data_IF_766502987224
#
_entry.id   IF_766502987224
#
_cell.length_a   1.000
_cell.length_b   1.000
_cell.length_c   1.000
_cell.angle_alpha   90.00
_cell.angle_beta   90.00
_cell.angle_gamma   90.00
#
_symmetry.space_group_name_H-M   'P 1'
#
loop_
_entity.id
_entity.type
_entity.pdbx_description
1 polymer ?
#
# COMPACT_ATOMS: atom_id res chain seq x y z
N UNK A 1 -10.93 17.32 -5.90
CA UNK A 1 -9.98 15.83 -5.32
C UNK A 1 -10.22 15.12 -6.55
N UNK A 2 -8.79 13.98 -6.20
CA UNK A 2 -9.42 13.32 -7.82
C UNK A 2 -10.75 11.98 -7.54
N UNK A 3 -11.37 11.78 -8.73
CA UNK A 3 -11.90 10.91 -8.39
C UNK A 3 -11.73 9.56 -7.78
N UNK A 4 -10.72 8.89 -7.60
CA UNK A 4 -10.18 8.24 -7.15
C UNK A 4 -9.83 8.18 -5.48
N UNK A 5 -9.49 9.01 -5.30
CA UNK A 5 -9.49 9.42 -4.11
C UNK A 5 -10.68 9.44 -3.29
N UNK A 6 -11.58 10.26 -4.08
CA UNK A 6 -13.11 9.74 -3.06
C UNK A 6 -14.00 8.95 -3.00
N UNK A 7 -13.51 7.88 -3.94
CA UNK A 7 -13.82 6.28 -4.07
C UNK A 7 -13.42 6.03 -3.28
N UNK A 8 -11.87 5.49 -3.19
CA UNK A 8 -11.27 5.28 -1.87
C UNK A 8 -11.57 5.48 -0.25
N UNK A 9 -11.56 6.80 -0.11
CA UNK A 9 -12.22 7.50 0.95
C UNK A 9 -13.33 7.17 1.19
N UNK A 10 -14.57 7.10 0.28
CA UNK A 10 -15.78 6.23 0.56
C UNK A 10 -15.81 4.82 0.66
N UNK A 11 -14.69 3.96 0.34
CA UNK A 11 -14.44 2.69 0.86
C UNK A 11 -14.12 2.22 2.14
N UNK A 12 -12.99 2.89 2.30
CA UNK A 12 -12.90 3.00 3.95
C UNK A 12 -13.90 3.43 4.90
N UNK A 13 -14.84 3.94 4.78
CA UNK A 13 -15.80 4.53 5.37
C UNK A 13 -16.90 3.21 4.95
N UNK A 14 -17.13 2.32 4.49
CA UNK A 14 -18.51 1.51 4.19
C UNK A 14 -17.29 0.20 4.51
N UNK A 15 -16.33 -0.28 5.11
CA UNK A 15 -15.65 -1.31 5.49
C UNK A 15 -15.92 -1.00 6.81
N UNK A 16 -15.40 0.18 7.57
CA UNK A 16 -15.37 0.47 9.23
C UNK A 16 -17.06 0.48 9.99
N UNK A 17 -17.79 1.32 8.74
CA UNK A 17 -19.09 1.27 9.27
C UNK A 17 -19.92 -0.27 9.18
N UNK A 18 -19.24 -0.90 8.16
CA UNK A 18 -20.11 -2.36 7.94
C UNK A 18 -19.25 -3.91 9.28
N UNK A 19 -17.78 -3.41 9.51
CA UNK A 19 -17.54 -3.61 10.72
C UNK A 19 -18.15 -3.78 12.07
N UNK A 20 -18.44 -2.17 12.13
CA UNK A 20 -18.60 -1.85 12.94
C UNK A 20 -20.47 -2.04 13.85
N UNK A 21 -20.87 -2.07 12.84
CA UNK A 21 -22.15 -2.66 12.73
C UNK A 21 -22.74 -4.14 13.00
N UNK A 22 -22.07 -4.78 12.41
CA UNK A 22 -21.75 -6.18 12.64
C UNK A 22 -21.27 -6.79 14.22
N UNK A 23 -20.25 -6.17 14.14
CA UNK A 23 -19.44 -6.68 15.72
C UNK A 23 -21.03 -5.71 16.71
N UNK A 24 -20.90 -4.73 16.75
CA UNK A 24 -22.60 -4.67 17.60
C UNK A 24 -23.36 -5.33 17.84
N UNK A 25 -23.79 -5.89 16.44
CA UNK A 25 -24.94 -6.82 16.06
C UNK A 25 -24.42 -8.67 16.79
N UNK A 26 -23.06 -9.08 17.08
CA UNK A 26 -22.44 -9.89 18.03
C UNK A 26 -22.70 -9.51 19.11
N UNK A 27 -23.01 -8.38 19.65
CA UNK A 27 -22.97 -8.02 20.98
C UNK A 27 -21.34 -7.70 21.69
N UNK A 28 -20.71 -7.53 20.50
CA UNK A 28 -19.20 -6.64 21.33
C UNK A 28 -19.83 -5.22 21.57
N UNK A 29 -18.52 -4.75 22.36
CA UNK A 29 -18.44 -3.33 23.00
C UNK A 29 -17.87 -2.72 22.13
N UNK A 30 -18.12 -1.84 21.04
CA UNK A 30 -17.58 -1.74 19.93
C UNK A 30 -17.86 0.06 19.98
N UNK A 31 -16.49 1.26 19.32
CA UNK A 31 -16.67 2.39 19.28
C UNK A 31 -15.71 2.70 18.07
N UNK A 32 -16.26 4.02 17.48
CA UNK A 32 -15.74 4.42 16.09
C UNK A 32 -14.71 5.57 16.68
N UNK A 33 -13.09 5.30 16.78
CA UNK A 33 -13.21 6.68 16.94
C UNK A 33 -13.04 7.83 15.86
N UNK A 34 -14.03 8.65 15.90
CA UNK A 34 -14.51 10.25 15.51
C UNK A 34 -12.96 10.98 14.79
N UNK A 35 -12.25 10.45 14.22
CA UNK A 35 -11.07 11.66 13.84
C UNK A 35 -11.44 12.13 12.75
N UNK A 36 -10.57 13.19 11.87
CA UNK A 36 -10.58 13.89 10.93
C UNK A 36 -10.32 13.10 10.09
N UNK A 37 -9.77 11.88 10.19
CA UNK A 37 -9.54 10.76 9.00
C UNK A 37 -10.83 10.10 8.88
N UNK A 38 -11.51 9.81 9.38
CA UNK A 38 -12.92 9.22 9.70
C UNK A 38 -13.85 9.98 9.19
N UNK A 39 -13.64 11.52 9.72
CA UNK A 39 -14.85 12.76 9.21
C UNK A 39 -14.84 12.93 7.75
N UNK A 40 -13.32 13.09 6.86
CA UNK A 40 -13.11 12.82 6.11
C UNK A 40 -13.70 11.75 4.99
N UNK A 41 -12.90 10.60 5.53
CA UNK A 41 -14.01 9.27 4.79
C UNK A 41 -15.30 8.90 4.42
N UNK A 42 -16.25 9.83 5.92
CA UNK A 42 -17.81 9.86 5.41
C UNK A 42 -18.39 11.10 4.58
N UNK A 43 -17.43 11.96 4.34
CA UNK A 43 -17.77 12.98 3.84
C UNK A 43 -17.57 12.68 2.44
N UNK A 44 -16.42 11.92 1.99
CA UNK A 44 -16.05 11.26 0.58
C UNK A 44 -17.02 10.65 0.62
N UNK A 45 -17.52 9.51 0.86
CA UNK A 45 -18.39 8.46 0.74
C UNK A 45 -19.92 9.05 0.87
N UNK A 46 -20.79 10.28 1.22
CA UNK A 46 -21.63 10.87 1.26
C UNK A 46 -21.85 11.48 -0.29
N UNK A 47 -20.69 12.00 -1.00
CA UNK A 47 -20.61 12.55 -2.49
C UNK A 47 -20.67 11.40 -3.41
N UNK A 48 -20.89 10.71 -3.08
CA UNK A 48 -20.93 9.19 -3.91
C UNK A 48 -22.16 8.88 -4.18
N UNK A 49 -22.53 8.76 -5.44
CA UNK A 49 -24.50 8.02 -5.80
C UNK A 49 -24.57 6.93 -5.01
N UNK A 50 -26.00 6.93 -4.98
CA UNK A 50 -26.69 5.55 -4.09
C UNK A 50 -26.08 4.13 -4.50
N UNK A 51 -26.29 4.12 -6.19
CA UNK A 51 -25.84 3.06 -6.27
C UNK A 51 -24.00 2.73 -6.13
N UNK A 52 -22.89 3.28 -6.65
CA UNK A 52 -21.73 3.43 -5.86
C UNK A 52 -21.56 3.11 -4.24
N UNK A 53 -22.76 3.79 -3.25
CA UNK A 53 -22.65 3.56 -1.78
C UNK A 53 -22.90 2.06 -1.49
N UNK A 54 -24.00 1.89 -2.18
CA UNK A 54 -24.58 0.06 -1.86
C UNK A 54 -22.93 -0.52 -2.07
N UNK A 55 -22.83 -0.47 -3.56
CA UNK A 55 -21.72 -1.41 -3.90
C UNK A 55 -20.84 -1.29 -2.82
N UNK A 56 -20.21 -0.27 -2.82
CA UNK A 56 -19.08 -0.39 -1.40
C UNK A 56 -19.60 -0.90 -0.30
N UNK A 57 -21.07 -0.82 0.24
CA UNK A 57 -21.27 -1.66 1.19
C UNK A 57 -21.43 -3.20 1.39
N UNK A 58 -21.57 -3.88 -0.04
CA UNK A 58 -22.17 -4.74 -0.85
C UNK A 58 -20.24 -5.58 -0.56
N UNK A 59 -19.01 -4.57 -1.03
CA UNK A 59 -18.10 -5.20 -0.99
C UNK A 59 -17.02 -5.36 0.05
N UNK A 60 -17.67 -4.48 1.14
CA UNK A 60 -17.39 -4.44 2.43
C UNK A 60 -17.98 -5.80 3.18
N UNK A 61 -19.12 -5.67 3.27
CA UNK A 61 -19.86 -7.15 3.78
C UNK A 61 -19.21 -8.80 3.09
N UNK A 62 -19.39 -8.70 1.84
CA UNK A 62 -17.79 -9.39 1.09
C UNK A 62 -16.84 -9.50 1.72
N UNK A 63 -15.96 -8.92 2.60
CA UNK A 63 -14.71 -9.23 3.45
C UNK A 63 -15.24 -9.24 4.69
N UNK A 64 -16.26 -9.20 5.53
CA UNK A 64 -16.83 -9.20 6.75
C UNK A 64 -16.70 -10.86 6.97
N UNK A 65 -16.94 -11.57 6.32
CA UNK A 65 -17.43 -12.50 6.71
C UNK A 65 -16.12 -13.50 6.32
N UNK A 66 -15.50 -13.43 5.27
CA UNK A 66 -14.01 -14.00 5.66
C UNK A 66 -12.88 -13.28 6.80
N UNK A 67 -13.03 -11.94 7.55
CA UNK A 67 -12.13 -11.21 8.33
C UNK A 67 -12.95 -12.04 9.89
N UNK A 68 -13.57 -12.20 10.53
CA UNK A 68 -14.68 -12.96 11.08
C UNK A 68 -14.51 -14.18 11.72
N UNK A 69 -14.50 -15.12 10.41
CA UNK A 69 -13.47 -16.65 10.44
C UNK A 69 -12.22 -16.45 10.76
N UNK A 70 -11.58 -15.54 10.58
CA UNK A 70 -9.91 -15.69 10.82
C UNK A 70 -9.42 -14.58 12.12
N UNK A 71 -10.44 -14.18 12.51
CA UNK A 71 -10.31 -13.57 13.60
C UNK A 71 -11.52 -13.71 15.14
N UNK A 72 -11.08 -15.01 15.89
CA UNK A 72 -11.61 -15.35 16.42
C UNK A 72 -11.41 -13.74 17.95
N UNK A 73 -10.45 -13.15 17.93
CA UNK A 73 -10.47 -12.03 18.85
C UNK A 73 -11.32 -11.15 18.33
N UNK A 74 -11.82 -10.32 17.50
CA UNK A 74 -12.59 -9.54 17.39
C UNK A 74 -14.25 -9.75 17.12
N UNK A 75 -14.48 -11.35 17.56
CA UNK A 75 -15.95 -11.58 17.84
C UNK A 75 -15.84 -12.10 18.80
N UNK A 76 -15.27 -11.92 19.87
CA UNK A 76 -15.16 -12.71 21.47
C UNK A 76 -14.79 -11.83 22.10
N UNK A 77 -15.01 -12.34 23.64
CA UNK A 77 -15.05 -11.21 25.06
C UNK A 77 -15.89 -10.34 24.91
N UNK A 78 -15.24 -9.48 26.33
CA UNK A 78 -15.98 -8.08 26.95
C UNK A 78 -15.23 -6.62 27.05
N UNK A 79 -14.08 -7.13 26.11
CA UNK A 79 -12.97 -6.04 25.84
C UNK A 79 -13.51 -5.24 24.55
N UNK A 80 -13.70 -3.92 24.96
CA UNK A 80 -14.14 -2.57 24.40
C UNK A 80 -13.00 -2.89 22.94
N UNK A 81 -14.03 -2.93 21.81
CA UNK A 81 -13.04 -2.58 20.19
C UNK A 81 -12.92 -0.95 19.95
N UNK A 82 -12.21 -0.38 19.73
CA UNK A 82 -11.91 0.74 18.85
C UNK A 82 -11.38 0.30 17.64
N UNK A 83 -12.14 1.28 16.87
CA UNK A 83 -11.90 1.27 15.35
C UNK A 83 -11.55 2.06 14.68
N UNK A 84 -10.42 2.24 14.21
CA UNK A 84 -9.62 3.87 13.91
C UNK A 84 -9.85 3.71 11.96
N UNK A 85 -9.68 4.85 11.62
CA UNK A 85 -9.90 4.98 10.48
C UNK A 85 -7.80 6.14 10.53
N UNK A 86 -6.93 5.42 9.56
CA UNK A 86 -5.69 6.15 9.70
C UNK A 86 -5.41 7.05 8.96
N UNK A 87 -5.29 8.14 9.47
CA UNK A 87 -4.74 9.05 8.65
C UNK A 87 -3.44 8.27 7.32
N UNK A 88 -4.41 9.06 6.24
CA UNK A 88 -2.80 8.93 5.30
C UNK A 88 -1.98 9.79 5.62
N UNK A 89 -0.64 9.16 6.41
CA UNK A 89 0.80 9.25 6.15
C UNK A 89 1.24 9.39 4.60
N UNK A 90 1.61 10.49 4.32
CA UNK A 90 2.63 10.83 3.08
C UNK A 90 3.31 10.18 3.55
N UNK A 91 3.41 8.74 3.04
CA UNK A 91 5.17 7.80 2.66
C UNK A 91 6.07 7.76 3.92
N UNK A 92 5.52 7.78 5.26
CA UNK A 92 6.65 8.23 6.39
C UNK A 92 6.80 6.57 7.11
N UNK A 93 5.66 6.30 7.66
CA UNK A 93 5.98 5.60 8.81
C UNK A 93 5.88 4.01 8.78
N UNK A 94 5.91 3.31 6.75
CA UNK A 94 5.71 2.00 7.00
C UNK A 94 4.30 1.30 7.33
N UNK A 95 3.04 2.31 7.99
CA UNK A 95 1.65 1.43 8.42
C UNK A 95 1.13 1.70 6.51
N UNK A 96 0.61 0.50 6.16
CA UNK A 96 -0.59 0.26 4.59
C UNK A 96 -1.75 0.22 5.52
N UNK A 97 -1.84 -0.10 6.43
CA UNK A 97 -3.26 0.06 7.10
C UNK A 97 -4.46 1.51 7.18
N UNK A 98 -5.42 1.46 6.55
CA UNK A 98 -6.26 1.95 5.96
C UNK A 98 -7.53 2.04 7.31
N UNK A 99 -7.39 0.73 8.22
CA UNK A 99 -8.79 0.93 9.45
C UNK A 99 -7.71 0.60 10.08
N UNK A 100 -7.66 0.41 11.63
CA UNK A 100 -6.94 -0.53 12.62
C UNK A 100 -8.62 -0.77 13.60
N UNK A 101 -8.25 -2.05 14.62
CA UNK A 101 -9.29 -3.03 15.33
C UNK A 101 -8.39 -2.71 16.55
N UNK A 102 -8.41 -1.83 17.95
CA UNK A 102 -7.30 -2.48 19.13
C UNK A 102 -8.54 -2.77 20.11
N UNK A 103 -7.60 -3.88 20.78
CA UNK A 103 -8.26 -3.82 21.93
C UNK A 103 -6.80 -3.95 22.85
N UNK A 104 -6.80 -2.89 23.59
CA UNK A 104 -6.05 -1.88 24.44
C UNK A 104 -5.81 -2.54 26.04
N UNK A 105 -6.06 -3.38 26.07
CA UNK A 105 -6.10 -4.32 27.41
C UNK A 105 -5.24 -5.83 27.33
N UNK A 106 -5.70 -6.16 26.24
CA UNK A 106 -5.07 -7.35 25.58
C UNK A 106 -3.80 -7.16 24.48
N UNK A 107 -3.56 -5.94 24.39
CA UNK A 107 -2.50 -5.56 23.68
C UNK A 107 -2.90 -6.04 22.30
N UNK A 108 -4.11 -6.34 21.98
CA UNK A 108 -4.74 -6.81 20.06
C UNK A 108 -4.96 -5.92 19.54
N UNK A 109 -4.35 -6.31 18.09
CA UNK A 109 -4.84 -5.08 16.99
C UNK A 109 -4.32 -6.08 15.48
N UNK A 110 -5.59 -5.78 14.65
CA UNK A 110 -5.73 -5.81 13.46
C UNK A 110 -5.61 -4.70 12.34
N UNK A 111 -5.36 -5.29 10.93
CA UNK A 111 -5.86 -4.01 10.30
C UNK A 111 -6.43 -4.59 8.64
N UNK A 112 -7.34 -3.55 7.98
CA UNK A 112 -7.13 -3.61 6.91
C UNK A 112 -6.70 -2.16 6.27
N UNK A 113 -6.31 -3.09 4.92
CA UNK A 113 -6.22 -1.48 4.16
C UNK A 113 -7.00 -2.15 2.67
N UNK A 114 -8.23 -0.81 2.48
CA UNK A 114 -8.89 -0.83 2.03
C UNK A 114 -8.74 -0.33 0.52
N UNK A 115 -9.22 -1.12 -0.49
CA UNK A 115 -8.22 -0.76 -2.09
C UNK A 115 -9.84 -0.91 -2.82
N UNK A 116 -10.12 0.27 -3.54
CA UNK A 116 -10.95 0.47 -4.25
C UNK A 116 -10.68 0.34 -6.01
N UNK A 117 -10.91 -0.65 -7.04
CA UNK A 117 -10.49 -1.07 -7.89
C UNK A 117 -8.87 -0.77 -8.35
N UNK A 118 -7.97 -1.37 -7.27
CA UNK A 118 -6.75 -0.68 -7.31
C UNK A 118 -5.97 -1.91 -7.04
N UNK A 119 -4.25 -1.94 -7.09
CA UNK A 119 -3.70 -2.82 -6.41
C UNK A 119 -2.35 -2.43 -5.80
N UNK A 120 -1.69 -1.17 -6.32
CA UNK A 120 -0.18 -0.93 -6.21
C UNK A 120 0.16 -0.86 -4.63
N UNK A 121 1.02 -0.67 -4.24
CA UNK A 121 1.52 -1.18 -3.44
C UNK A 121 2.20 0.60 -2.77
N UNK A 122 2.88 0.52 -1.81
CA UNK A 122 2.95 2.10 -1.30
C UNK A 122 3.66 3.09 -2.66
N UNK A 123 3.51 3.66 -2.44
CA UNK A 123 3.40 5.23 -3.57
C UNK A 123 4.63 6.20 -3.81
N UNK A 124 6.03 5.07 -3.63
CA UNK A 124 7.24 5.63 -2.98
C UNK A 124 8.20 6.54 -4.08
N UNK A 125 8.65 7.39 -3.65
CA UNK A 125 9.21 8.59 -4.83
C UNK A 125 10.85 9.03 -4.59
N UNK A 126 11.51 9.21 -5.63
CA UNK A 126 13.20 9.86 -5.95
C UNK A 126 13.29 10.92 -6.31
N UNK A 127 13.99 11.62 -5.38
CA UNK A 127 14.28 12.87 -5.67
C UNK A 127 16.26 13.05 -5.19
N UNK A 128 16.35 13.90 -5.21
CA UNK A 128 17.52 14.66 -4.83
C UNK A 128 18.24 14.54 -3.51
N UNK A 129 16.51 14.75 -2.49
CA UNK A 129 16.41 14.97 -0.83
C UNK A 129 16.00 13.69 -0.32
N UNK A 130 15.81 12.09 -0.89
CA UNK A 130 14.87 11.23 -0.27
C UNK A 130 16.03 10.31 -0.68
N UNK A 131 16.69 9.98 0.44
CA UNK A 131 17.59 8.31 0.15
C UNK A 131 16.79 7.33 0.66
N UNK A 132 16.57 6.93 -0.43
CA UNK A 132 15.50 5.55 -0.57
C UNK A 132 16.26 4.51 0.04
N UNK A 133 17.12 4.22 0.39
CA UNK A 133 17.63 3.09 1.29
C UNK A 133 17.90 3.65 2.79
N UNK A 134 18.00 4.98 3.46
CA UNK A 134 17.52 4.95 4.57
C UNK A 134 16.11 4.89 4.79
N UNK A 135 15.83 5.86 3.67
CA UNK A 135 14.18 5.51 4.60
C UNK A 135 13.26 4.10 4.25
N UNK A 136 13.43 3.39 3.45
CA UNK A 136 13.05 2.15 3.07
C UNK A 136 13.58 0.94 3.74
N UNK A 137 14.67 0.77 3.71
CA UNK A 137 15.58 -0.28 4.44
C UNK A 137 16.46 0.27 5.68
N UNK A 138 16.38 1.86 6.42
CA UNK A 138 17.52 1.86 7.15
C UNK A 138 19.07 1.75 6.98
N UNK A 139 18.79 1.83 5.89
CA UNK A 139 20.49 1.44 5.26
C UNK A 139 20.60 2.81 4.39
N UNK A 140 21.73 3.48 4.54
CA UNK A 140 21.95 5.20 3.78
C UNK A 140 22.23 4.42 2.39
N UNK A 141 21.70 5.29 1.16
CA UNK A 141 22.75 4.90 0.14
C UNK A 141 24.00 5.73 -0.20
N UNK A 142 24.66 5.65 -1.26
CA UNK A 142 25.99 6.05 -1.03
C UNK A 142 25.99 7.52 -1.73
N UNK A 143 27.12 8.42 -1.90
CA UNK A 143 27.13 9.62 -2.24
C UNK A 143 27.22 8.75 -4.06
N UNK A 144 27.61 7.71 -4.63
CA UNK A 144 28.00 7.28 -6.14
C UNK A 144 26.22 7.47 -6.32
N UNK A 145 25.19 7.16 -5.94
CA UNK A 145 23.92 6.72 -6.16
C UNK A 145 23.44 8.67 -6.41
N UNK A 146 23.75 9.55 -5.27
CA UNK A 146 23.21 10.95 -5.27
C UNK A 146 23.71 11.60 -6.05
N UNK A 147 25.40 11.23 -6.47
CA UNK A 147 25.91 12.04 -7.68
C UNK A 147 25.35 11.66 -9.32
N UNK A 148 25.14 10.07 -9.48
CA UNK A 148 24.15 9.67 -10.20
C UNK A 148 23.00 10.02 -10.56
N UNK A 149 22.01 10.44 -10.01
CA UNK A 149 20.80 10.99 -9.84
C UNK A 149 20.67 12.61 -10.10
N UNK A 150 21.77 12.83 -9.20
CA UNK A 150 21.58 14.36 -8.91
C UNK A 150 21.99 15.92 -11.04
N UNK A 151 22.57 15.34 -11.60
CA UNK A 151 22.20 15.59 -12.81
C UNK A 151 20.67 15.95 -13.30
N UNK A 152 20.03 14.85 -13.32
CA UNK A 152 18.96 14.58 -13.45
C UNK A 152 17.92 15.41 -13.35
N UNK A 153 17.84 15.01 -11.55
CA UNK A 153 17.23 15.80 -10.80
C UNK A 153 17.39 17.22 -10.84
N UNK A 154 18.70 17.67 -11.04
CA UNK A 154 18.76 19.55 -11.03
C UNK A 154 18.44 19.96 -12.25
N UNK A 155 18.51 19.52 -12.91
CA UNK A 155 17.62 19.58 -14.30
C UNK A 155 15.93 19.80 -14.11
N UNK A 156 15.71 18.92 -13.60
CA UNK A 156 14.08 18.97 -13.45
C UNK A 156 13.87 20.42 -12.64
N UNK A 157 14.54 20.46 -11.31
CA UNK A 157 13.86 21.80 -10.75
C UNK A 157 14.33 23.23 -10.93
N UNK A 158 15.71 23.15 -11.89
CA UNK A 158 15.84 24.33 -12.71
C UNK A 158 14.69 24.70 -13.81
N UNK A 159 14.03 23.49 -14.45
CA UNK A 159 12.52 23.77 -15.50
C UNK A 159 12.03 24.36 -14.61
N UNK A 160 11.65 23.43 -13.70
CA UNK A 160 10.35 24.05 -12.09
C UNK A 160 10.13 25.22 -12.15
N UNK A 161 11.56 25.74 -11.51
CA UNK A 161 11.84 27.00 -11.40
C UNK A 161 11.66 28.19 -11.71
N UNK A 162 11.91 27.73 -13.10
CA UNK A 162 11.85 28.66 -14.01
C UNK A 162 10.07 28.98 -14.69
N UNK A 163 9.58 28.46 -14.11
CA UNK A 163 8.00 28.69 -14.66
C UNK A 163 7.02 28.59 -13.28
N UNK A 164 7.45 27.96 -12.39
CA UNK A 164 6.93 27.93 -11.04
C UNK A 164 5.85 29.06 -10.36
N UNK A 165 6.45 30.58 -10.54
CA UNK A 165 5.94 31.71 -10.50
C UNK A 165 4.55 32.05 -11.52
N UNK A 166 4.61 31.30 -12.87
CA UNK A 166 3.89 31.62 -13.82
C UNK A 166 2.20 30.73 -12.93
N UNK A 167 1.10 30.99 -14.09
CA UNK A 167 -0.37 30.36 -13.76
C UNK A 167 0.28 28.79 -14.32
N UNK A 168 -0.40 28.15 -13.26
CA UNK A 168 -0.57 26.41 -13.71
C UNK A 168 -0.37 25.75 -15.20
N UNK A 169 -1.48 27.04 -15.49
CA UNK A 169 -1.80 26.12 -17.20
C UNK A 169 -0.28 26.45 -18.30
N UNK A 170 0.26 27.74 -17.90
CA UNK A 170 1.56 27.73 -18.13
C UNK A 170 3.14 26.94 -17.77
N UNK A 171 3.00 26.92 -16.35
CA UNK A 171 4.26 26.05 -16.33
C UNK A 171 4.33 24.77 -16.95
N UNK A 172 5.83 24.56 -16.75
CA UNK A 172 6.63 23.41 -17.90
C UNK A 172 5.98 22.18 -17.72
N UNK A 173 5.38 21.12 -18.27
CA UNK A 173 4.96 20.07 -18.80
C UNK A 173 5.73 18.85 -19.24
N UNK A 174 5.85 17.69 -18.72
CA UNK A 174 6.27 16.69 -18.91
C UNK A 174 6.51 16.57 -20.45
N UNK A 175 5.06 16.80 -21.08
CA UNK A 175 5.09 16.65 -22.74
C UNK A 175 5.99 17.58 -23.45
N UNK A 176 7.31 18.74 -22.87
CA UNK A 176 8.08 19.46 -23.53
C UNK A 176 9.11 17.85 -23.81
N UNK A 177 9.45 16.86 -22.90
CA UNK A 177 10.02 16.04 -23.48
C UNK A 177 9.78 15.05 -24.28
N UNK A 178 10.78 15.39 -25.50
CA UNK A 178 10.51 14.31 -26.42
C UNK A 178 10.75 12.92 -26.13
N UNK A 179 11.74 13.04 -25.55
CA UNK A 179 12.97 11.13 -25.08
C UNK A 179 12.87 10.88 -23.46
N UNK A 180 11.70 11.56 -22.93
CA UNK A 180 11.90 11.31 -21.46
C UNK A 180 11.64 9.87 -20.84
N UNK A 181 11.77 8.95 -21.91
CA UNK A 181 12.31 7.68 -20.27
C UNK A 181 13.99 7.34 -20.52
N UNK A 182 14.54 8.18 -22.00
CA UNK A 182 15.51 7.76 -22.24
C UNK A 182 16.75 9.02 -21.43
N UNK A 183 16.25 10.13 -21.54
CA UNK A 183 16.63 10.96 -21.10
C UNK A 183 16.55 11.38 -18.95
N UNK A 184 15.55 10.87 -18.87
CA UNK A 184 15.07 11.24 -17.41
C UNK A 184 15.15 9.74 -16.72
N UNK A 185 14.12 8.58 -17.25
CA UNK A 185 13.70 7.36 -16.35
C UNK A 185 14.86 6.83 -16.13
N UNK A 186 15.56 6.25 -17.27
CA UNK A 186 16.89 5.45 -17.44
C UNK A 186 17.87 5.74 -16.46
N UNK A 187 18.46 6.97 -16.90
CA UNK A 187 19.55 7.44 -15.87
C UNK A 187 18.95 7.12 -14.24
N UNK A 188 18.11 7.43 -13.75
CA UNK A 188 17.58 7.27 -12.59
C UNK A 188 17.02 6.01 -11.83
N UNK A 189 16.80 4.89 -13.21
CA UNK A 189 16.48 3.48 -12.81
C UNK A 189 17.56 2.89 -12.55
N UNK A 190 18.85 3.02 -13.60
CA UNK A 190 19.85 2.34 -13.41
C UNK A 190 20.56 3.04 -12.23
N UNK A 191 20.81 4.15 -11.89
CA UNK A 191 21.51 4.57 -10.94
C UNK A 191 20.57 3.54 -9.19
N UNK A 192 19.05 3.55 -9.45
CA UNK A 192 18.45 3.03 -8.17
C UNK A 192 18.63 1.74 -8.12
N UNK A 193 18.95 1.06 -9.48
CA UNK A 193 19.17 -0.93 -9.38
C UNK A 193 20.80 -1.09 -9.08
N UNK A 194 21.52 0.16 -9.50
CA UNK A 194 22.93 -0.73 -9.45
C UNK A 194 23.13 -0.02 -7.33
N UNK A 195 21.85 0.73 -7.03
CA UNK A 195 22.15 1.15 -5.32
C UNK A 195 21.29 0.33 -5.08
N UNK A 196 20.18 -0.32 -4.69
CA UNK A 196 19.62 -1.40 -4.21
C UNK A 196 20.72 -2.88 -4.43
N UNK A 197 20.83 -3.08 -5.20
CA UNK A 197 22.12 -4.61 -5.38
C UNK A 197 23.64 -3.81 -4.74
N UNK A 198 24.12 -2.76 -4.59
CA UNK A 198 25.09 -2.77 -3.78
C UNK A 198 24.53 -2.66 -2.33
N UNK A 199 23.60 -2.14 -2.30
CA UNK A 199 23.27 -2.24 -0.37
C UNK A 199 23.00 -3.72 0.28
N UNK A 200 22.46 -4.69 -1.18
CA UNK A 200 22.32 -6.27 -1.01
C UNK A 200 23.67 -6.75 -0.70
N UNK A 201 24.48 -6.78 -1.50
CA UNK A 201 25.36 -6.94 -1.54
C UNK A 201 26.40 -6.90 -0.17
N UNK A 202 26.22 -6.05 0.60
CA UNK A 202 26.72 -5.51 1.93
C UNK A 202 25.63 -6.00 2.66
N UNK A 203 24.12 -5.93 2.83
CA UNK A 203 23.47 -6.53 3.97
C UNK A 203 22.45 -7.07 3.34
N UNK A 204 22.24 -9.21 3.59
CA UNK A 204 21.64 -9.76 3.26
C UNK A 204 20.21 -9.86 3.22
N UNK A 205 19.92 -8.84 4.13
CA UNK A 205 18.29 -8.84 5.34
C UNK A 205 17.89 -7.50 3.89
N UNK A 206 18.15 -6.72 2.72
CA UNK A 206 17.95 -6.55 2.19
C UNK A 206 16.51 -6.40 1.50
N UNK A 207 16.09 -7.61 1.09
CA UNK A 207 15.26 -8.23 0.04
C UNK A 207 14.23 -8.02 1.24
N UNK A 208 14.45 -8.86 2.38
CA UNK A 208 13.26 -8.68 3.60
C UNK A 208 12.92 -7.22 4.05
N UNK A 209 13.83 -6.27 4.23
CA UNK A 209 13.39 -5.21 4.44
C UNK A 209 12.72 -4.37 3.25
N UNK A 210 13.14 -4.53 2.24
CA UNK A 210 12.28 -4.21 1.26
C UNK A 210 10.73 -4.62 1.11
N UNK A 211 10.38 -5.54 1.25
CA UNK A 211 9.52 -6.51 1.73
C UNK A 211 8.11 -5.45 2.61
N UNK A 212 8.73 -5.69 3.74
CA UNK A 212 8.22 -5.04 5.08
C UNK A 212 8.08 -3.62 4.88
N UNK A 213 8.92 -2.67 4.22
CA UNK A 213 8.64 -1.31 4.10
C UNK A 213 7.21 -1.26 2.97
N UNK A 214 7.29 -2.12 1.90
CA UNK A 214 6.62 -2.41 0.68
C UNK A 214 5.20 -2.21 0.80
N UNK A 215 4.81 -3.34 1.54
CA UNK A 215 3.38 -3.98 2.06
C UNK A 215 3.33 -3.90 3.43
N UNK A 216 4.17 -2.81 4.50
CA UNK A 216 4.15 -2.10 5.71
C UNK A 216 4.60 -4.04 6.92
N UNK A 217 4.78 -3.01 8.07
CA UNK A 217 5.40 -3.43 9.09
C UNK A 217 4.76 -4.28 9.86
N UNK A 218 3.60 -3.94 10.10
CA UNK A 218 2.24 -4.53 10.74
C UNK A 218 1.64 -5.61 9.82
N UNK A 219 0.85 -6.96 10.37
CA UNK A 219 -0.18 -7.74 9.55
C UNK A 219 -1.46 -7.47 9.43
N UNK A 220 -2.07 -7.34 8.53
CA UNK A 220 -3.21 -7.06 7.84
C UNK A 220 -3.71 -7.33 6.84
N UNK A 221 -5.22 -7.28 6.60
CA UNK A 221 -5.81 -7.45 5.31
C UNK A 221 -6.07 -6.82 4.07
N UNK A 222 -5.56 -7.12 2.98
CA UNK A 222 -5.75 -6.41 1.83
C UNK A 222 -7.38 -6.81 1.39
N UNK A 223 -8.21 -5.55 1.53
CA UNK A 223 -9.30 -6.07 0.88
C UNK A 223 -9.53 -4.92 -0.40
N UNK A 224 -10.15 -5.86 -1.35
CA UNK A 224 -9.66 -5.08 -2.75
C UNK A 224 -11.55 -5.27 -3.37
N UNK A 225 -11.81 -4.24 -3.31
CA UNK A 225 -13.18 -4.05 -3.85
C UNK A 225 -13.14 -4.58 -5.89
N UNK A 226 -13.92 -5.14 -6.49
CA UNK A 226 -13.69 -5.43 -7.70
C UNK A 226 -15.20 -5.11 -8.70
N UNK A 227 -15.95 -4.07 -8.73
CA UNK A 227 -17.00 -3.67 -9.27
C UNK A 227 -17.85 -4.26 -10.32
N UNK A 228 -16.86 -4.15 -11.21
CA UNK A 228 -16.83 -4.90 -12.61
C UNK A 228 -17.18 -6.20 -12.55
N UNK A 229 -16.34 -7.20 -11.81
CA UNK A 229 -16.94 -8.39 -11.08
C UNK A 229 -17.10 -9.03 -10.12
N UNK A 230 -18.26 -7.65 -9.76
CA UNK A 230 -19.00 -7.97 -8.32
C UNK A 230 -18.12 -9.09 -7.36
N UNK A 231 -17.15 -8.37 -7.16
CA UNK A 231 -16.31 -9.28 -6.17
C UNK A 231 -15.28 -8.62 -5.39
N UNK A 232 -15.48 -8.83 -3.97
CA UNK A 232 -14.08 -8.83 -3.14
C UNK A 232 -13.11 -9.66 -2.66
N UNK A 233 -11.73 -8.96 -3.11
CA UNK A 233 -10.71 -10.02 -2.77
C UNK A 233 -9.95 -9.76 -1.42
N UNK A 234 -9.89 -10.63 -0.59
CA UNK A 234 -9.01 -10.59 0.88
C UNK A 234 -8.12 -11.36 0.61
N UNK A 235 -6.92 -10.19 0.66
CA UNK A 235 -5.38 -10.85 0.96
C UNK A 235 -4.70 -10.52 2.44
N UNK A 236 -4.24 -12.12 2.75
CA UNK A 236 -3.90 -11.88 4.59
C UNK A 236 -2.20 -11.86 4.10
N UNK A 237 -1.72 -10.55 4.79
CA UNK A 237 -0.19 -10.60 4.98
C UNK A 237 0.20 -10.26 6.38
N UNK A 238 0.44 -11.63 6.63
CA UNK A 238 1.16 -12.11 7.79
C UNK A 238 2.22 -12.12 7.76
N UNK A 239 2.57 -11.11 7.79
CA UNK A 239 4.34 -10.98 7.69
C UNK A 239 5.26 -11.48 9.35
N UNK A 240 4.21 -11.28 10.48
CA UNK A 240 4.91 -11.43 11.85
C UNK A 240 4.00 -12.44 12.35
N UNK A 241 3.19 -12.98 11.65
CA UNK A 241 2.20 -14.20 12.49
C UNK A 241 1.50 -13.69 13.37
N UNK A 242 0.87 -12.54 13.17
CA UNK A 242 -0.19 -11.89 14.24
C UNK A 242 -1.46 -11.92 13.83
N UNK A 243 -1.46 -12.58 12.70
CA UNK A 243 -3.15 -12.73 12.51
C UNK A 243 -3.91 -14.34 12.62
N UNK A 244 -5.01 -14.70 13.32
CA UNK A 244 -5.92 -15.72 13.60
C UNK A 244 -5.15 -15.94 14.59
N UNK A 245 -4.70 -15.55 15.96
CA UNK A 245 -4.52 -15.23 17.03
C UNK A 245 -5.60 -15.99 17.63
N UNK A 246 -5.47 -16.75 18.68
CA UNK A 246 -7.06 -17.79 19.11
C UNK A 246 -7.56 -16.47 19.91
N UNK A 247 -8.72 -16.43 20.66
CA UNK A 247 -9.16 -16.00 21.90
C UNK A 247 -9.72 -17.38 22.97
N UNK A 248 -8.61 -17.46 23.67
CA UNK A 248 -8.86 -17.86 24.33
C UNK A 248 -9.01 -19.68 24.14
N UNK A 249 -9.74 -21.05 24.25
CA UNK A 249 -10.20 -21.97 23.74
C UNK A 249 -10.84 -22.01 21.80
N UNK A 250 -11.03 -20.53 21.87
CA UNK A 250 -12.08 -20.45 20.66
C UNK A 250 -10.86 -20.53 19.33
N UNK A 251 -10.73 -21.66 18.53
CA UNK A 251 -9.43 -21.38 16.94
C UNK A 251 -10.42 -20.38 16.06
N UNK A 252 -9.37 -20.02 15.56
CA UNK A 252 -10.06 -19.36 14.02
C UNK A 252 -10.57 -20.25 13.28
N UNK A 253 -11.92 -20.09 12.33
CA UNK A 253 -12.20 -21.11 11.68
C UNK A 253 -11.93 -21.37 10.25
N UNK A 254 -10.94 -19.95 10.34
CA UNK A 254 -9.94 -20.07 8.99
C UNK A 254 -8.51 -19.99 9.66
N UNK A 255 -7.10 -20.60 9.02
CA UNK A 255 -6.19 -20.48 9.57
C UNK A 255 -5.36 -19.47 8.53
N UNK A 256 -5.47 -18.34 9.08
CA UNK A 256 -4.37 -17.31 8.28
C UNK A 256 -3.02 -18.07 8.49
N UNK A 257 -2.43 -18.22 7.20
CA UNK A 257 -0.83 -19.29 6.88
C UNK A 257 -0.40 -17.63 7.22
N UNK A 258 1.23 -17.87 8.10
CA UNK A 258 2.36 -16.89 8.53
C UNK A 258 3.05 -17.11 7.35
N UNK A 259 3.89 -16.00 6.77
CA UNK A 259 4.73 -15.50 6.01
C UNK A 259 6.13 -15.06 6.66
N UNK A 260 6.32 -15.37 7.75
CA UNK A 260 7.59 -15.01 8.35
C UNK A 260 8.60 -16.05 7.90
N UNK A 261 8.25 -17.08 7.32
CA UNK A 261 9.36 -18.41 6.65
C UNK A 261 9.48 -18.13 5.94
N UNK A 262 8.47 -17.53 4.72
CA UNK A 262 8.50 -17.43 3.00
C UNK A 262 9.36 -15.62 2.54
N UNK A 263 9.08 -15.01 4.02
CA UNK A 263 9.68 -13.84 3.13
C UNK A 263 11.12 -13.83 2.26
N UNK A 264 11.64 -12.87 1.78
CA UNK A 264 12.28 -13.20 0.49
C UNK A 264 14.02 -13.21 1.50
N UNK A 265 14.83 -14.01 1.14
CA UNK A 265 16.56 -13.73 1.42
C UNK A 265 17.10 -13.81 0.14
N UNK A 266 16.78 -13.87 -0.84
CA UNK A 266 17.66 -13.70 -2.13
C UNK A 266 17.28 -12.88 -3.03
N UNK A 267 17.76 -12.33 -3.73
CA UNK A 267 17.57 -11.51 -5.02
C UNK A 267 18.46 -11.99 -6.50
N UNK A 268 17.45 -12.65 -7.19
CA UNK A 268 17.56 -13.54 -8.43
C UNK A 268 18.05 -12.54 -9.78
N UNK A 269 17.10 -11.22 -9.71
CA UNK A 269 17.27 -10.50 -10.64
C UNK A 269 16.49 -9.74 -10.30
N UNK A 270 17.35 -8.00 -10.88
CA UNK A 270 16.92 -7.02 -11.24
C UNK A 270 17.14 -6.21 -12.27
N UNK A 271 15.68 -6.41 -12.92
CA UNK A 271 15.79 -6.17 -14.60
C UNK A 271 14.88 -5.58 -15.18
N UNK A 272 15.11 -4.92 -15.94
CA UNK A 272 14.20 -3.88 -17.25
C UNK A 272 12.90 -5.32 -17.91
N UNK A 273 12.11 -4.82 -17.37
CA UNK A 273 10.96 -5.44 -18.02
C UNK A 273 10.95 -5.36 -19.51
N UNK A 274 10.78 -6.56 -20.30
CA UNK A 274 11.11 -6.16 -21.51
C UNK A 274 10.26 -5.35 -22.37
N UNK A 275 10.94 -4.98 -23.07
CA UNK A 275 10.77 -3.64 -24.33
C UNK A 275 10.45 -2.15 -23.17
N UNK A 276 10.23 -2.34 -22.14
CA UNK A 276 10.31 -1.09 -21.51
C UNK A 276 11.23 -0.48 -20.84
N UNK A 277 11.70 0.80 -20.84
CA UNK A 277 12.40 1.97 -20.58
C UNK A 277 12.13 2.86 -18.98
N UNK A 278 11.20 2.53 -18.42
CA UNK A 278 10.58 3.11 -17.48
C UNK A 278 10.16 1.96 -16.49
N UNK A 279 10.48 0.65 -16.41
CA UNK A 279 9.70 -0.09 -15.55
C UNK A 279 11.03 -1.54 -15.27
N UNK A 280 11.45 -1.62 -13.99
CA UNK A 280 12.59 -2.72 -13.38
C UNK A 280 11.49 -4.09 -12.76
N UNK A 281 11.75 -5.28 -12.87
CA UNK A 281 11.10 -6.38 -12.40
C UNK A 281 12.45 -6.94 -11.14
N UNK A 282 11.71 -6.73 -10.15
CA UNK A 282 12.62 -7.07 -8.71
C UNK A 282 12.00 -8.85 -8.96
N UNK A 283 12.81 -10.22 -8.62
CA UNK A 283 12.51 -10.97 -8.78
C UNK A 283 13.27 -11.66 -7.64
N UNK A 284 13.16 -12.44 -6.96
CA UNK A 284 13.25 -12.67 -5.25
C UNK A 284 12.85 -14.47 -5.41
N UNK A 285 13.51 -15.06 -4.40
CA UNK A 285 12.84 -16.56 -3.83
C UNK A 285 11.85 -16.34 -2.82
N UNK A 286 11.31 -17.63 -2.70
CA UNK A 286 9.97 -17.58 -2.03
C UNK A 286 8.78 -16.95 -2.74
N UNK A 287 8.90 -17.15 -4.09
CA UNK A 287 7.76 -16.65 -5.18
C UNK A 287 7.44 -15.38 -5.18
N UNK A 288 8.77 -14.15 -4.29
CA UNK A 288 8.08 -12.68 -4.37
C UNK A 288 8.64 -12.25 -5.62
N UNK A 289 7.88 -11.38 -6.24
CA UNK A 289 8.46 -10.51 -7.43
C UNK A 289 8.29 -9.03 -7.18
N UNK A 290 8.70 -8.04 -7.87
CA UNK A 290 7.72 -6.47 -7.90
C UNK A 290 8.10 -6.17 -9.17
N UNK A 291 7.32 -4.97 -9.10
CA UNK A 291 7.25 -4.39 -10.04
C UNK A 291 7.83 -2.52 -10.11
N UNK A 292 8.55 -2.28 -10.41
CA UNK A 292 9.04 -0.60 -10.32
C UNK A 292 8.94 0.37 -11.54
N UNK A 293 7.50 0.88 -11.76
CA UNK A 293 7.61 1.70 -12.85
C UNK A 293 7.39 3.31 -12.40
N UNK A 294 8.47 3.64 -12.90
CA UNK A 294 8.31 5.07 -12.81
C UNK A 294 7.46 6.06 -13.63
N UNK A 295 6.92 6.97 -13.27
CA UNK A 295 5.85 7.79 -13.76
C UNK A 295 5.77 8.84 -12.90
N UNK A 296 4.93 10.31 -14.06
CA UNK A 296 5.09 11.60 -13.57
C UNK A 296 3.59 11.88 -12.61
N UNK A 297 3.38 11.50 -11.55
CA UNK A 297 2.36 11.71 -10.47
C UNK A 297 1.28 13.27 -11.41
N UNK A 298 2.12 14.11 -11.38
CA UNK A 298 1.72 15.47 -12.48
C UNK A 298 2.38 15.72 -13.48
N UNK A 299 1.05 15.97 -14.39
CA UNK A 299 1.21 16.93 -15.76
C UNK A 299 2.33 17.32 -15.95
N UNK A 300 3.04 18.66 -14.69
CA UNK A 300 3.76 19.84 -14.63
C UNK A 300 5.41 19.07 -14.36
N UNK A 301 6.27 19.48 -14.77
CA UNK A 301 7.92 19.15 -14.02
C UNK A 301 7.67 19.75 -12.49
N UNK A 302 7.83 17.97 -12.06
CA UNK A 302 8.68 18.07 -10.84
C UNK A 302 10.00 17.36 -10.14
N UNK A 303 11.01 17.81 -9.60
CA UNK A 303 12.15 17.35 -9.65
C UNK A 303 12.10 15.74 -8.68
N UNK A 304 11.01 15.27 -8.70
CA UNK A 304 10.83 14.26 -8.09
C UNK A 304 10.29 12.86 -9.16
N UNK A 305 10.51 12.04 -9.06
CA UNK A 305 9.95 10.84 -9.54
C UNK A 305 9.01 10.01 -8.85
N UNK A 306 7.95 9.33 -9.46
CA UNK A 306 7.09 8.30 -8.49
C UNK A 306 7.35 7.33 -8.93
N UNK A 307 6.89 6.27 -7.88
CA UNK A 307 7.19 4.94 -8.61
C UNK A 307 5.81 4.40 -8.15
N UNK A 308 5.03 3.64 -9.70
CA UNK A 308 3.89 2.77 -9.09
C UNK A 308 4.68 1.35 -8.81
N UNK A 309 4.72 1.14 -7.99
CA UNK A 309 5.12 -0.39 -7.53
C UNK A 309 4.08 -1.59 -7.29
N UNK A 310 4.35 -2.29 -8.48
CA UNK A 310 3.26 -3.46 -7.79
C UNK A 310 3.76 -4.84 -7.02
N UNK A 311 3.08 -5.64 -6.49
CA UNK A 311 3.42 -7.31 -6.66
C UNK A 311 2.68 -8.04 -7.83
N UNK A 312 3.93 -8.53 -8.43
CA UNK A 312 3.61 -9.07 -9.94
C UNK A 312 4.05 -10.66 -9.29
N UNK A 313 4.30 -11.05 -8.11
CA UNK A 313 4.17 -12.65 -7.82
C UNK A 313 4.08 -12.25 -6.06
N UNK A 314 3.48 -13.19 -6.04
CA UNK A 314 3.63 -13.50 -4.07
C UNK A 314 3.79 -15.29 -4.10
N UNK A 315 3.97 -15.48 -2.66
CA UNK A 315 3.86 -16.64 -2.25
C UNK A 315 2.68 -17.49 -2.47
N UNK A 316 2.87 -18.79 -2.44
CA UNK A 316 1.67 -19.46 -2.44
C UNK A 316 0.82 -19.57 -1.12
N UNK A 317 1.68 -19.30 -0.11
CA UNK A 317 1.22 -18.88 1.39
C UNK A 317 0.43 -18.12 1.57
N UNK A 318 0.49 -17.04 0.79
CA UNK A 318 -0.39 -15.61 1.01
C UNK A 318 -1.77 -16.47 0.66
N UNK A 319 -2.82 -16.03 1.78
CA UNK A 319 -4.15 -16.61 1.32
C UNK A 319 -5.11 -15.59 0.54
N UNK A 320 -5.24 -16.05 -0.48
CA UNK A 320 -6.38 -15.20 -1.24
C UNK A 320 -7.47 -15.44 -1.18
N UNK A 321 -8.77 -15.14 -0.75
CA UNK A 321 -9.97 -15.29 -0.98
C UNK A 321 -10.46 -14.85 -1.84
N UNK A 322 -11.20 -15.21 -2.56
CA UNK A 322 -12.33 -13.96 -3.39
C UNK A 322 -13.93 -14.83 -2.84
N UNK A 323 -14.62 -13.46 -2.67
CA UNK A 323 -16.07 -13.51 -1.77
C UNK A 323 -16.96 -12.62 -2.91
N UNK A 324 -17.61 -13.06 -3.78
CA UNK A 324 -19.03 -12.62 -4.52
C UNK A 324 -19.80 -11.75 -3.28
N UNK A 325 -20.16 -10.66 -4.44
CA UNK A 325 -21.03 -9.41 -3.82
C UNK A 325 -22.95 -10.50 -4.21
N UNK A 326 -23.33 -10.37 -2.53
CA UNK A 326 -24.97 -10.90 -2.83
C UNK A 326 -25.95 -9.92 -3.51
N UNK A 327 -26.59 -10.02 -4.49
CA UNK A 327 -27.24 -9.51 -5.15
C UNK A 327 -28.66 -8.90 -4.36
#
# INVERSE_FOLDING_TARGET
MAKQTVQGKGFEYACITTFYKALTELGMRCEIEESKAYLTAQDNFQKLDGILQEDMFQAAKASLNTILKAEPNLSNGQELVTLSILVDKSGGDGDVRDIVFIKGETDWEIGISCKHNHHALKHSRLSNDIDFGLKWLGLPVSNDYFEAIKPVFTRLATLRDETKHLDKAEQHKWTMFENKEVEIYLPVLEAFKFELLRLYEQHQEVPKLLIEYLLGRKDFYKVIAKDKERKTIVQAFNLNDTLSINYQTIRPKTKIKGLSTVLPTRIFSLDYKRGSKNTLELIMDNGWSISFRIHNASSRVEPSLKFDIQLIGIPQSVTNIEEYWED
#
